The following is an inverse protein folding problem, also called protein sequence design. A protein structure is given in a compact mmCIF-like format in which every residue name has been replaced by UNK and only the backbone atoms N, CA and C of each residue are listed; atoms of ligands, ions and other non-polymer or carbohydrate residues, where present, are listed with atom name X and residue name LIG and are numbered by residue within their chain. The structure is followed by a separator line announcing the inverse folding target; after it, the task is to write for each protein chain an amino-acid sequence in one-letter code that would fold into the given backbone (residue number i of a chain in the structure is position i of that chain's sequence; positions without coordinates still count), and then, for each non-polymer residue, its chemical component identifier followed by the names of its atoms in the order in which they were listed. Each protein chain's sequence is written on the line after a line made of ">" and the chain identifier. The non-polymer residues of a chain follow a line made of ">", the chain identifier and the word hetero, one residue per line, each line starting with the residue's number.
data_IF_846591935429
#
_entry.id   IF_846591935429
#
_cell.length_a   1.000
_cell.length_b   1.000
_cell.length_c   1.000
_cell.angle_alpha   90.00
_cell.angle_beta   90.00
_cell.angle_gamma   90.00
#
_symmetry.space_group_name_H-M   'P 1'
#
loop_
_entity.id
_entity.type
_entity.pdbx_description
1 polymer ?
#
# COMPACT_ATOMS: atom_id res chain seq x y z
N UNK A 1 9.22 -19.22 -20.33
CA UNK A 1 9.71 -17.70 -20.35
C UNK A 1 9.26 -17.10 -20.00
N UNK A 2 10.36 -16.17 -18.75
CA UNK A 2 9.47 -14.68 -18.12
C UNK A 2 9.54 -13.70 -19.17
N UNK A 3 7.64 -12.92 -19.37
CA UNK A 3 7.12 -12.09 -20.00
C UNK A 3 5.86 -11.30 -19.81
N UNK A 4 5.49 -10.04 -19.85
CA UNK A 4 4.44 -9.53 -19.73
C UNK A 4 3.49 -9.72 -20.68
N UNK A 5 2.43 -10.17 -19.74
CA UNK A 5 1.63 -10.43 -21.15
C UNK A 5 0.68 -9.26 -21.65
N UNK A 6 0.41 -9.54 -23.14
CA UNK A 6 -0.45 -9.35 -24.08
C UNK A 6 -2.15 -9.17 -23.23
N UNK A 7 -2.21 -7.92 -23.69
CA UNK A 7 -3.36 -7.42 -22.96
C UNK A 7 -4.00 -6.87 -23.74
N UNK A 8 -3.76 -6.19 -24.94
CA UNK A 8 -4.56 -5.46 -25.83
C UNK A 8 -5.82 -5.76 -26.72
N UNK A 9 -6.56 -7.24 -26.39
CA UNK A 9 -7.68 -7.86 -26.76
C UNK A 9 -8.49 -7.48 -25.24
N UNK A 10 -8.17 -7.12 -24.47
CA UNK A 10 -9.17 -6.69 -23.33
C UNK A 10 -9.74 -5.29 -23.23
N UNK A 11 -10.79 -5.50 -22.76
CA UNK A 11 -11.65 -4.39 -22.68
C UNK A 11 -11.02 -3.26 -22.02
N UNK A 12 -11.20 -2.12 -22.31
CA UNK A 12 -10.72 -1.08 -21.63
C UNK A 12 -12.03 -0.97 -20.11
N UNK A 13 -11.92 -0.82 -18.83
CA UNK A 13 -12.95 -0.73 -18.45
C UNK A 13 -12.56 0.48 -16.89
N UNK A 14 -13.15 0.76 -15.89
CA UNK A 14 -13.19 0.91 -14.51
C UNK A 14 -12.65 -0.10 -13.49
N UNK A 15 -11.64 0.03 -13.28
CA UNK A 15 -10.98 -0.77 -12.14
C UNK A 15 -10.57 -0.12 -10.82
N UNK A 16 -11.09 -0.67 -10.09
CA UNK A 16 -10.76 -0.80 -8.83
C UNK A 16 -10.37 -1.45 -8.04
N UNK A 17 -9.01 -1.30 -7.26
CA UNK A 17 -8.12 -2.67 -5.90
C UNK A 17 -8.14 -1.21 -5.00
N UNK A 18 -8.25 -2.51 -3.30
CA UNK A 18 -8.02 -2.40 -2.72
C UNK A 18 -7.44 -3.18 -1.51
N UNK A 19 -6.04 -2.49 -1.16
CA UNK A 19 -5.39 -3.69 -0.29
C UNK A 19 -5.13 -2.85 1.14
N UNK A 20 -4.60 -3.44 1.93
CA UNK A 20 -4.16 -3.44 3.25
C UNK A 20 -2.98 -3.88 3.80
N UNK A 21 -2.99 -4.03 5.20
CA UNK A 21 -1.48 -4.15 5.78
C UNK A 21 -1.76 -3.57 7.08
N UNK A 22 -0.80 -4.12 7.85
CA UNK A 22 -0.12 -3.81 9.16
C UNK A 22 0.86 -3.55 9.61
N UNK A 23 1.49 -2.75 10.27
CA UNK A 23 2.53 -2.58 11.15
C UNK A 23 2.19 -2.59 12.78
N UNK A 24 2.83 -3.60 13.09
CA UNK A 24 2.57 -4.16 15.00
C UNK A 24 3.30 -3.82 15.92
N UNK A 25 3.17 -2.93 16.48
CA UNK A 25 4.62 -2.47 17.63
C UNK A 25 3.64 -3.18 18.92
N UNK A 26 4.99 -3.86 20.08
CA UNK A 26 5.00 -3.45 21.07
C UNK A 26 3.99 -2.56 21.52
N UNK A 27 3.44 -2.66 23.12
CA UNK A 27 2.88 -1.70 23.27
C UNK A 27 3.22 -0.50 24.31
N UNK A 28 4.19 -0.77 24.69
CA UNK A 28 5.60 0.31 24.88
C UNK A 28 5.73 1.55 23.84
N UNK A 29 6.28 0.62 22.84
CA UNK A 29 6.60 1.72 22.04
C UNK A 29 5.45 2.16 21.19
N UNK A 30 3.98 1.62 20.97
CA UNK A 30 2.96 2.13 20.66
C UNK A 30 2.39 3.18 21.56
N UNK A 31 2.33 3.05 22.77
CA UNK A 31 2.33 4.21 23.67
C UNK A 31 3.26 5.58 23.54
N UNK A 32 4.35 5.33 23.28
CA UNK A 32 5.57 6.29 22.83
C UNK A 32 4.92 7.13 21.70
N UNK A 33 4.35 6.16 20.58
CA UNK A 33 4.09 6.65 19.50
C UNK A 33 2.79 7.64 19.74
N UNK A 34 2.22 7.42 20.48
CA UNK A 34 0.63 7.84 20.69
C UNK A 34 1.13 9.36 21.30
N UNK A 35 1.52 9.56 22.28
CA UNK A 35 2.37 10.46 23.45
C UNK A 35 3.16 11.28 22.48
N UNK A 36 3.78 11.20 21.35
CA UNK A 36 4.88 11.75 20.13
C UNK A 36 3.66 12.39 19.38
N UNK A 37 2.41 11.52 19.32
CA UNK A 37 1.56 12.06 17.86
C UNK A 37 2.15 11.61 16.72
N UNK A 38 2.52 10.56 16.79
CA UNK A 38 3.53 9.60 15.85
C UNK A 38 4.55 10.58 15.20
N UNK A 39 4.93 11.81 15.91
CA UNK A 39 6.30 12.40 15.10
C UNK A 39 7.48 12.25 15.59
N UNK A 40 8.28 11.78 14.54
CA UNK A 40 9.36 10.94 14.76
C UNK A 40 10.80 11.85 14.59
N UNK A 41 11.41 12.06 14.58
CA UNK A 41 13.21 12.53 13.87
C UNK A 41 13.11 13.36 13.03
N UNK A 42 12.28 12.47 11.82
CA UNK A 42 12.44 12.92 10.50
C UNK A 42 11.11 13.57 10.53
N UNK A 43 10.35 13.64 11.16
CA UNK A 43 8.78 14.15 10.77
C UNK A 43 7.93 13.75 11.38
N UNK A 44 6.72 13.81 10.52
CA UNK A 44 5.38 12.57 10.71
C UNK A 44 5.78 11.81 10.35
N UNK A 45 5.48 10.45 11.00
CA UNK A 45 5.93 8.95 10.73
C UNK A 45 4.45 8.82 9.32
N UNK A 46 3.09 8.98 9.92
CA UNK A 46 2.22 8.79 8.95
C UNK A 46 2.07 9.70 7.58
N UNK A 47 2.05 10.73 7.46
CA UNK A 47 2.02 11.64 6.27
C UNK A 47 3.23 10.83 5.34
N UNK A 48 4.48 10.83 5.86
CA UNK A 48 5.47 10.57 5.23
C UNK A 48 5.25 9.21 4.76
N UNK A 49 4.75 8.23 5.21
CA UNK A 49 4.23 6.68 4.76
C UNK A 49 3.05 6.99 3.57
N UNK A 50 2.58 7.98 3.83
CA UNK A 50 1.04 8.12 2.79
C UNK A 50 1.87 8.57 1.66
N UNK A 51 2.90 9.70 1.57
CA UNK A 51 3.86 9.75 0.74
C UNK A 51 4.15 8.87 -0.22
N UNK A 52 5.07 8.38 0.53
CA UNK A 52 5.68 7.10 -0.12
C UNK A 52 5.04 6.11 -0.34
N UNK A 53 3.84 5.72 -0.14
CA UNK A 53 3.11 4.86 -0.95
C UNK A 53 2.43 5.16 -2.20
N UNK A 54 1.78 6.61 -2.12
CA UNK A 54 1.63 7.27 -3.61
C UNK A 54 2.75 7.19 -4.25
N UNK A 55 3.85 7.78 -3.89
CA UNK A 55 4.76 7.34 -5.17
C UNK A 55 5.19 5.84 -5.45
N UNK A 56 5.44 5.28 -4.48
CA UNK A 56 5.47 3.84 -4.73
C UNK A 56 4.27 3.36 -6.37
N UNK A 57 2.92 3.85 -5.51
CA UNK A 57 1.74 3.02 -6.55
C UNK A 57 1.95 3.74 -8.18
N UNK A 58 2.64 4.72 -8.04
CA UNK A 58 3.04 5.44 -9.04
C UNK A 58 4.27 4.44 -10.17
N UNK A 59 4.65 4.41 -8.96
CA UNK A 59 6.31 3.58 -10.19
C UNK A 59 6.11 1.82 -9.79
N UNK A 60 5.13 1.78 -9.76
CA UNK A 60 4.71 0.16 -9.52
C UNK A 60 5.41 -0.88 -10.98
N UNK A 61 4.86 -0.25 -11.78
CA UNK A 61 5.84 -1.60 -13.08
C UNK A 61 7.49 -1.04 -13.41
N UNK A 62 7.73 -0.22 -12.55
CA UNK A 62 9.52 -0.19 -12.53
C UNK A 62 9.88 -1.14 -11.11
N UNK A 63 9.08 -1.22 -10.06
CA UNK A 63 9.86 -2.45 -9.22
C UNK A 63 8.81 -3.77 -9.51
N UNK A 64 8.02 -4.23 -10.29
CA UNK A 64 7.85 -5.28 -10.51
C UNK A 64 7.71 -5.65 -12.00
N UNK A 65 8.54 -5.91 -12.33
CA UNK A 65 9.40 -6.54 -14.18
C UNK A 65 8.06 -6.49 -14.96
N UNK A 66 6.92 -7.98 -14.74
CA UNK A 66 6.16 -7.86 -15.34
C UNK A 66 4.90 -7.38 -15.50
N UNK A 67 4.64 -6.24 -14.88
CA UNK A 67 3.88 -5.48 -14.95
C UNK A 67 3.57 -4.31 -15.73
N UNK A 68 2.09 -4.43 -16.27
CA UNK A 68 2.01 -3.14 -17.14
C UNK A 68 2.10 -1.80 -16.65
N UNK A 69 2.39 -0.88 -17.30
CA UNK A 69 2.28 0.35 -16.88
C UNK A 69 0.65 0.91 -17.01
N UNK A 70 0.30 1.80 -16.14
CA UNK A 70 -1.08 1.85 -16.24
C UNK A 70 -1.13 3.41 -15.95
N UNK A 71 -1.93 4.45 -16.70
CA UNK A 71 -2.38 5.15 -16.05
C UNK A 71 -3.68 5.37 -15.14
N UNK A 72 -3.56 6.17 -14.15
CA UNK A 72 -3.97 5.96 -12.74
C UNK A 72 -5.18 7.21 -13.00
N UNK A 73 -6.37 7.34 -12.28
CA UNK A 73 -7.06 8.05 -11.71
C UNK A 73 -7.41 8.65 -10.36
N UNK A 74 -7.04 7.27 -9.49
CA UNK A 74 -6.87 8.15 -8.57
C UNK A 74 -6.33 7.26 -7.48
N UNK A 75 -5.23 7.71 -6.26
CA UNK A 75 -4.64 6.87 -5.50
C UNK A 75 -5.11 7.26 -4.09
N UNK A 76 -5.43 6.41 -2.92
CA UNK A 76 -5.71 7.02 -1.89
C UNK A 76 -5.18 6.19 -1.02
N UNK A 77 -4.49 6.62 0.13
CA UNK A 77 -3.94 5.88 1.15
C UNK A 77 -4.49 6.62 2.34
N UNK A 78 -5.03 5.54 3.27
CA UNK A 78 -5.21 6.11 4.60
C UNK A 78 -4.68 4.82 5.79
N UNK A 79 -3.76 5.72 6.56
CA UNK A 79 -2.95 5.08 8.09
C UNK A 79 -3.63 5.41 9.13
N UNK A 80 -4.16 4.27 9.94
CA UNK A 80 -4.97 4.49 11.44
C UNK A 80 -4.34 3.41 12.23
N UNK A 81 -4.08 4.42 13.67
CA UNK A 81 -4.00 3.47 14.87
C UNK A 81 -5.24 2.57 14.79
N UNK A 82 -4.98 1.59 15.15
CA UNK A 82 -5.74 0.26 15.91
C UNK A 82 -5.49 -0.76 16.65
N UNK A 83 -5.85 -0.64 17.88
CA UNK A 83 -5.05 -1.35 18.69
C UNK A 83 -3.31 -1.17 18.99
N UNK A 84 -2.46 -1.75 18.67
CA UNK A 84 -0.96 -1.62 18.90
C UNK A 84 -0.09 -1.60 17.33
N UNK A 85 -0.59 -1.40 16.93
CA UNK A 85 -1.00 -1.06 14.96
C UNK A 85 -1.33 -0.01 14.82
N UNK A 86 -0.53 0.38 13.22
CA UNK A 86 -1.17 1.06 12.54
C UNK A 86 -1.58 0.56 11.02
N UNK A 87 -2.87 0.53 10.82
CA UNK A 87 -3.78 -0.10 10.05
C UNK A 87 -3.71 0.85 8.58
N UNK A 88 -2.81 0.36 7.63
CA UNK A 88 -2.75 0.99 6.31
C UNK A 88 -4.23 0.39 4.97
N UNK A 89 -4.42 1.54 4.40
CA UNK A 89 -5.17 0.84 3.31
C UNK A 89 -4.90 1.80 2.15
N UNK A 90 -4.54 0.86 1.20
CA UNK A 90 -4.67 1.49 -0.50
C UNK A 90 -5.69 1.40 -1.78
N UNK A 91 -5.82 2.28 -1.64
CA UNK A 91 -7.09 2.47 -2.88
C UNK A 91 -6.33 3.14 -3.89
N UNK A 92 -6.94 2.15 -5.07
CA UNK A 92 -5.83 2.45 -6.42
C UNK A 92 -7.52 2.57 -7.53
N UNK A 93 -7.22 3.52 -8.61
CA UNK A 93 -8.53 3.19 -9.62
C UNK A 93 -7.83 3.76 -10.71
N UNK A 94 -8.61 2.97 -11.75
CA UNK A 94 -8.40 3.30 -12.99
C UNK A 94 -8.96 2.76 -14.19
N UNK A 95 -8.68 3.23 -15.51
CA UNK A 95 -9.73 2.71 -17.06
C UNK A 95 -8.53 2.57 -17.76
N UNK A 96 -8.21 1.30 -17.83
CA UNK A 96 -7.41 0.48 -18.16
C UNK A 96 -7.57 -1.34 -18.71
N UNK A 97 -7.09 -1.91 -19.36
CA UNK A 97 -7.19 -2.87 -19.80
C UNK A 97 -6.77 -4.37 -18.74
N UNK A 98 -6.25 -4.11 -17.65
CA UNK A 98 -5.72 -4.50 -16.62
C UNK A 98 -5.60 -4.20 -15.54
N UNK A 99 -6.00 -4.93 -14.38
CA UNK A 99 -6.74 -4.22 -12.75
C UNK A 99 -5.32 -3.85 -12.35
N UNK A 100 -5.14 -2.88 -11.02
CA UNK A 100 -4.37 -2.38 -10.63
C UNK A 100 -4.38 -2.76 -8.88
N UNK A 101 -4.47 -4.18 -8.71
CA UNK A 101 -3.79 -5.31 -7.84
C UNK A 101 -2.57 -4.89 -7.15
N UNK A 102 -1.58 -4.63 -7.95
CA UNK A 102 -0.45 -4.63 -7.65
C UNK A 102 -0.03 -3.25 -7.62
N UNK A 103 -0.67 -2.03 -8.25
CA UNK A 103 -0.32 -1.01 -7.39
C UNK A 103 -0.67 -0.85 -6.12
N UNK A 104 -2.17 -1.18 -5.66
CA UNK A 104 -2.56 -1.03 -4.26
C UNK A 104 -1.46 -2.00 -3.67
N UNK A 105 -0.91 -3.11 -4.17
CA UNK A 105 -0.51 -3.91 -2.99
C UNK A 105 0.92 -3.14 -2.62
N UNK A 106 1.37 -2.64 -3.83
CA UNK A 106 2.71 -1.85 -3.78
C UNK A 106 3.03 -0.71 -2.28
N UNK A 107 1.90 -0.13 -2.68
CA UNK A 107 1.22 1.22 -2.37
C UNK A 107 1.43 0.78 -0.53
N UNK A 108 0.86 -0.20 -0.16
CA UNK A 108 0.75 -0.70 1.25
C UNK A 108 1.85 -1.22 1.72
N UNK A 109 2.79 -1.63 1.10
CA UNK A 109 3.90 -2.29 1.32
C UNK A 109 5.25 -1.18 1.68
N UNK A 110 5.11 -0.55 0.53
CA UNK A 110 6.27 0.65 0.55
C UNK A 110 5.85 1.52 1.86
N UNK A 111 4.46 1.90 1.78
CA UNK A 111 3.69 2.60 3.48
C UNK A 111 4.36 2.11 4.52
N UNK A 112 4.11 0.72 4.54
CA UNK A 112 4.58 0.06 5.63
C UNK A 112 5.78 -0.15 5.41
N UNK A 113 6.89 -0.37 5.14
CA UNK A 113 8.34 -0.44 5.13
C UNK A 113 8.67 0.84 5.22
N UNK A 114 8.00 2.09 5.36
CA UNK A 114 8.23 3.64 5.47
C UNK A 114 8.29 3.96 7.15
N UNK A 115 6.97 2.84 7.70
CA UNK A 115 6.67 3.49 9.07
C UNK A 115 7.69 2.57 10.08
N UNK A 116 7.75 1.46 9.48
CA UNK A 116 9.45 0.63 9.64
C UNK A 116 10.65 1.74 9.74
N UNK A 117 10.67 1.85 8.63
CA UNK A 117 12.64 2.73 8.64
C UNK A 117 12.43 3.82 9.90
N UNK A 118 11.39 4.40 9.84
CA UNK A 118 11.23 5.59 10.48
C UNK A 118 10.76 5.15 12.10
N UNK A 119 10.40 4.11 12.41
CA UNK A 119 10.30 3.84 14.48
C UNK A 119 11.71 3.10 14.45
N UNK A 120 12.45 2.09 13.47
CA UNK A 120 12.93 1.11 13.76
C UNK A 120 13.96 1.53 14.84
N UNK A 121 14.77 1.99 15.31
CA UNK A 121 15.70 2.94 16.38
C UNK A 121 14.79 2.57 17.57
N UNK A 122 13.24 2.64 17.66
CA UNK A 122 12.35 2.35 18.88
C UNK A 122 12.66 0.21 18.83
N UNK A 123 12.73 -0.20 18.83
CA UNK A 123 12.39 -1.69 18.75
C UNK A 123 12.50 -2.68 17.58
N UNK A 124 13.42 -3.63 17.73
CA UNK A 124 13.32 -4.71 16.84
C UNK A 124 12.06 -5.84 16.39
N UNK A 125 11.44 -5.55 17.26
CA UNK A 125 9.66 -6.43 17.20
C UNK A 125 9.25 -5.37 16.59
N UNK A 126 9.54 -4.24 15.57
CA UNK A 126 8.32 -4.08 15.03
C UNK A 126 7.76 -5.02 13.69
N UNK A 127 6.36 -5.16 13.40
CA UNK A 127 6.58 -6.43 12.42
C UNK A 127 5.33 -6.21 11.30
N UNK A 128 5.79 -6.14 9.87
CA UNK A 128 4.85 -5.71 8.99
C UNK A 128 4.06 -7.10 8.71
N UNK A 129 3.11 -6.78 8.75
CA UNK A 129 1.97 -7.91 8.89
C UNK A 129 0.62 -8.10 7.29
N UNK A 130 -0.09 -8.83 7.67
CA UNK A 130 -0.93 -9.47 6.39
C UNK A 130 -1.49 -8.29 5.63
N UNK A 131 0.16 -8.58 4.78
CA UNK A 131 -0.57 -7.59 3.27
C UNK A 131 -1.28 -8.16 2.82
N UNK A 132 -2.57 -7.56 1.74
CA UNK A 132 -3.18 -8.46 1.40
C UNK A 132 -4.17 -7.50 0.47
N UNK A 133 -4.65 -8.09 -0.62
CA UNK A 133 -5.97 -7.57 -1.61
C UNK A 133 -7.07 -7.92 -0.44
N UNK A 134 -7.83 -7.11 -0.80
CA UNK A 134 -9.37 -6.84 -0.03
C UNK A 134 -10.01 -6.79 -0.95
N UNK A 135 -10.07 -6.09 -1.99
CA UNK A 135 -11.00 -5.72 -2.60
C UNK A 135 -10.78 -6.01 -4.27
N UNK A 136 -11.28 -5.92 -5.19
CA UNK A 136 -11.13 -5.14 -6.72
C UNK A 136 -12.11 -5.70 -7.51
N UNK A 137 -12.92 -5.08 -8.40
CA UNK A 137 -13.83 -4.61 -9.31
C UNK A 137 -13.50 -3.97 -10.71
N UNK A 138 -14.14 -4.21 -11.45
CA UNK A 138 -14.14 -3.63 -13.18
C UNK A 138 -13.36 -5.08 -13.80
N UNK A 139 -13.17 -6.38 -13.27
CA UNK A 139 -12.32 -6.93 -14.25
C UNK A 139 -13.29 -8.38 -14.64
N UNK A 140 -12.45 -8.98 -14.66
CA UNK A 140 -13.11 -10.55 -15.41
C UNK A 140 -13.98 -10.74 -14.06
N UNK A 141 -12.96 -10.76 -12.67
CA UNK A 141 -13.84 -11.63 -11.66
C UNK A 141 -13.90 -10.62 -10.88
N UNK A 142 -14.88 -9.95 -9.78
CA UNK A 142 -14.88 -8.82 -8.60
C UNK A 142 -14.52 -9.69 -7.53
N UNK A 143 -13.79 -9.64 -6.34
CA UNK A 143 -13.38 -9.62 -5.19
C UNK A 143 -13.29 -8.73 -3.92
N UNK A 144 -13.98 -9.73 -3.13
CA UNK A 144 -14.66 -8.97 -1.59
C UNK A 144 -14.05 -9.63 -0.49
N UNK A 145 -13.26 -9.25 -0.14
CA UNK A 145 -12.41 -9.77 1.10
C UNK A 145 -13.98 -10.12 2.66
#
# INVERSE_FOLDING_TARGET
>A
NAAMVDVSEKKVTARTAVASGRVEFPKEVFDTLVAQDFLGKKGSIIQTAVIAGIQAVKKTSELIPLCHQLNLSKIQIDITPVDNALQISCKVKCNEQTGVEMEALTGVSVAALTIYDMCKALSHDIKISEIQLEQKTGGKNDFNR
#
